data_IF_593447860749
#
_entry.id   IF_593447860749
#
_cell.length_a   1.000
_cell.length_b   1.000
_cell.length_c   1.000
_cell.angle_alpha   90.00
_cell.angle_beta   90.00
_cell.angle_gamma   90.00
#
_symmetry.space_group_name_H-M   'P 1'
#
loop_
_entity.id
_entity.type
_entity.pdbx_description
1 polymer ?
#
# COMPACT_ATOMS: atom_id res chain seq x y z
N UNK A 1 12.86 6.61 30.16
CA UNK A 1 11.64 6.89 30.18
C UNK A 1 10.85 7.95 30.76
N UNK A 2 10.98 8.89 31.02
CA UNK A 2 10.35 9.81 32.02
C UNK A 2 8.81 10.28 32.08
N UNK A 3 8.06 10.07 31.08
CA UNK A 3 6.75 10.39 30.82
C UNK A 3 5.58 9.23 31.65
N UNK A 4 6.39 7.47 31.71
CA UNK A 4 5.70 6.68 31.98
C UNK A 4 4.54 6.14 30.98
N UNK A 5 4.65 6.38 29.83
CA UNK A 5 3.64 6.23 28.65
C UNK A 5 4.61 5.86 27.12
N UNK A 6 5.86 4.67 27.42
CA UNK A 6 6.34 4.00 26.54
C UNK A 6 5.66 3.61 24.95
N UNK A 7 4.31 3.32 25.02
CA UNK A 7 4.19 3.03 23.84
C UNK A 7 3.18 3.96 23.09
N UNK A 8 3.61 5.02 23.30
CA UNK A 8 3.11 6.65 22.51
C UNK A 8 4.78 6.55 21.28
N UNK A 9 5.63 5.65 21.76
CA UNK A 9 6.48 6.07 20.71
C UNK A 9 6.49 5.43 19.75
N UNK A 10 5.68 3.87 19.92
CA UNK A 10 4.88 3.32 18.70
C UNK A 10 3.94 3.83 17.81
N UNK A 11 2.85 4.63 18.41
CA UNK A 11 1.87 5.05 18.10
C UNK A 11 1.42 6.53 17.57
N UNK A 12 2.36 7.59 18.13
CA UNK A 12 2.84 8.91 17.64
C UNK A 12 4.39 8.96 17.13
N UNK A 13 4.87 8.95 16.06
CA UNK A 13 6.25 8.62 15.34
C UNK A 13 6.45 9.68 15.26
N UNK A 14 7.54 9.93 15.87
CA UNK A 14 8.70 11.03 15.89
C UNK A 14 9.86 10.79 15.00
N UNK A 15 10.55 11.31 14.25
CA UNK A 15 11.17 11.30 12.78
C UNK A 15 11.93 12.01 12.68
N UNK A 16 12.79 12.59 11.67
CA UNK A 16 13.62 13.28 11.12
C UNK A 16 12.89 12.97 9.81
N UNK A 17 12.38 13.04 9.10
CA UNK A 17 11.96 12.97 7.48
C UNK A 17 11.63 13.88 7.27
N UNK A 18 10.95 14.48 5.87
CA UNK A 18 10.74 15.20 5.30
C UNK A 18 8.80 15.60 6.20
N UNK A 19 8.26 14.76 6.19
CA UNK A 19 6.91 15.06 6.52
C UNK A 19 7.09 14.74 8.06
N UNK A 20 5.97 15.34 9.22
CA UNK A 20 5.67 15.47 10.51
C UNK A 20 4.24 14.60 10.84
N UNK A 21 4.32 13.69 11.42
CA UNK A 21 2.99 13.07 11.52
C UNK A 21 2.04 14.21 11.78
N UNK A 22 0.56 14.56 11.82
CA UNK A 22 -0.33 15.04 12.30
C UNK A 22 -1.33 14.48 12.60
N UNK A 23 -1.89 13.35 12.04
CA UNK A 23 -3.21 12.58 12.66
C UNK A 23 -3.38 11.05 12.20
N UNK A 24 -3.75 10.00 12.80
CA UNK A 24 -4.41 8.88 11.91
C UNK A 24 -5.99 8.72 12.74
N UNK A 25 -6.69 8.43 11.58
CA UNK A 25 -7.71 8.25 11.97
C UNK A 25 -7.89 6.93 10.95
N UNK A 26 -8.08 5.61 11.98
CA UNK A 26 -8.21 3.81 11.35
C UNK A 26 -9.25 3.89 10.59
N UNK A 27 -8.68 3.13 9.04
CA UNK A 27 -9.80 2.98 8.04
C UNK A 27 -9.62 3.97 7.47
N UNK A 28 -9.44 5.13 7.74
CA UNK A 28 -10.40 6.54 7.06
C UNK A 28 -9.10 7.12 6.87
N UNK A 29 -8.29 8.03 7.24
CA UNK A 29 -7.17 8.62 7.00
C UNK A 29 -5.92 9.05 7.62
N UNK A 30 -4.52 9.22 7.01
CA UNK A 30 -3.70 9.18 7.83
C UNK A 30 -2.96 10.95 7.09
N UNK A 31 -2.70 11.95 8.50
CA UNK A 31 -2.46 12.86 7.35
C UNK A 31 -1.07 13.46 8.45
N UNK A 32 -0.25 13.87 7.67
CA UNK A 32 0.92 14.66 7.85
C UNK A 32 0.99 16.13 6.90
N UNK A 33 2.19 16.75 8.00
CA UNK A 33 2.57 18.25 7.49
C UNK A 33 3.93 18.53 7.09
N UNK A 34 4.36 19.11 6.33
CA UNK A 34 5.80 19.42 5.93
C UNK A 34 6.61 19.83 7.41
N UNK A 35 8.08 19.22 7.61
CA UNK A 35 8.71 18.91 8.80
C UNK A 35 9.70 20.44 8.29
N UNK A 36 9.60 21.05 8.95
CA UNK A 36 10.73 22.33 8.61
C UNK A 36 12.22 22.13 9.48
N UNK A 37 12.15 21.18 10.03
CA UNK A 37 13.45 20.54 10.69
C UNK A 37 14.45 19.35 9.63
N UNK A 38 13.63 20.04 8.86
CA UNK A 38 14.12 18.39 7.86
C UNK A 38 15.46 18.65 7.59
N UNK A 39 16.15 17.94 7.18
CA UNK A 39 17.82 18.34 7.46
C UNK A 39 18.14 18.54 5.98
N UNK A 40 17.71 17.76 4.90
CA UNK A 40 17.78 18.13 3.57
C UNK A 40 16.45 19.15 2.64
N UNK A 41 16.57 19.02 1.35
CA UNK A 41 15.80 19.78 1.09
C UNK A 41 14.10 20.18 1.29
N UNK A 42 13.87 21.18 1.23
CA UNK A 42 12.24 20.84 2.11
C UNK A 42 11.35 20.26 0.71
N UNK A 43 10.43 19.75 0.78
CA UNK A 43 9.34 18.91 0.00
C UNK A 43 8.33 20.20 -0.74
N UNK A 44 8.24 20.07 -2.00
CA UNK A 44 6.92 21.06 -2.15
C UNK A 44 5.69 20.91 -1.52
N UNK A 45 6.24 19.92 -0.74
CA UNK A 45 4.17 19.50 -0.48
C UNK A 45 4.03 20.18 0.78
N UNK A 46 2.90 21.11 1.22
CA UNK A 46 2.92 21.11 2.98
C UNK A 46 2.07 20.75 3.70
N UNK A 47 0.92 20.19 3.32
CA UNK A 47 -0.16 18.57 3.73
C UNK A 47 0.07 17.69 2.59
N UNK A 48 0.14 15.94 3.39
CA UNK A 48 -0.15 14.92 2.62
C UNK A 48 -1.30 14.12 3.29
N UNK A 49 -1.95 14.33 2.72
CA UNK A 49 -2.98 12.99 3.12
C UNK A 49 -3.08 11.73 2.58
N UNK A 50 -3.20 10.66 3.32
CA UNK A 50 -3.42 8.98 2.62
C UNK A 50 -4.82 9.20 3.37
N UNK A 51 -5.84 9.01 1.72
CA UNK A 51 -7.02 8.72 2.37
C UNK A 51 -6.71 7.44 2.38
N UNK A 52 -7.26 6.51 3.19
CA UNK A 52 -7.91 4.71 3.08
C UNK A 52 -9.25 4.80 2.80
N UNK A 53 -8.65 4.24 1.03
CA UNK A 53 -9.53 3.62 -0.10
C UNK A 53 -8.97 2.04 -0.26
N UNK A 54 -9.68 1.18 0.41
CA UNK A 54 -9.87 -0.37 0.01
C UNK A 54 -10.02 -1.07 -1.33
N UNK A 55 -10.68 -0.74 -1.82
CA UNK A 55 -11.48 -0.79 -3.34
C UNK A 55 -10.04 -0.21 -4.73
N UNK A 56 -9.43 -0.81 -5.98
CA UNK A 56 -8.91 -0.35 -6.95
C UNK A 56 -9.75 1.09 -7.72
N UNK A 57 -11.45 -0.02 -7.50
CA UNK A 57 -12.25 1.38 -8.22
C UNK A 57 -12.65 2.30 -8.00
N UNK A 58 -13.42 2.71 -7.02
CA UNK A 58 -12.63 3.59 -5.82
C UNK A 58 -11.57 4.38 -6.07
N UNK A 59 -10.50 4.18 -5.90
CA UNK A 59 -9.22 4.85 -6.27
C UNK A 59 -9.53 5.23 -7.23
N UNK A 60 -9.54 4.61 -8.66
CA UNK A 60 -9.23 5.11 -9.67
C UNK A 60 -10.33 6.18 -9.99
N UNK A 61 -11.54 6.58 -9.11
CA UNK A 61 -12.76 7.11 -9.24
C UNK A 61 -12.66 8.14 -8.89
N UNK A 62 -11.98 8.25 -7.79
CA UNK A 62 -11.24 9.70 -6.96
C UNK A 62 -10.30 10.02 -8.04
N UNK A 63 -9.57 9.24 -8.35
CA UNK A 63 -8.42 9.82 -8.82
C UNK A 63 -8.81 10.49 -10.29
N UNK A 64 -9.97 9.86 -11.44
CA UNK A 64 -10.44 11.11 -12.13
C UNK A 64 -11.05 12.08 -11.93
N UNK A 65 -11.73 11.66 -10.52
CA UNK A 65 -12.46 13.71 -9.87
C UNK A 65 -11.61 14.12 -9.37
N UNK A 66 -10.01 14.11 -9.43
CA UNK A 66 -9.41 14.88 -8.69
C UNK A 66 -9.75 14.90 -7.25
N UNK A 67 -10.02 14.17 -6.48
CA UNK A 67 -10.03 13.70 -5.35
C UNK A 67 -8.16 13.21 -4.68
N UNK A 68 -7.49 12.83 -5.45
CA UNK A 68 -6.62 12.24 -5.10
C UNK A 68 -5.62 12.46 -6.34
N UNK A 69 -4.22 12.38 -5.84
CA UNK A 69 -3.36 12.93 -7.12
C UNK A 69 -2.82 11.77 -7.81
N UNK A 70 -2.54 10.81 -6.82
CA UNK A 70 -1.66 9.59 -6.66
C UNK A 70 -2.59 8.15 -6.21
N UNK A 71 -2.88 7.15 -7.01
CA UNK A 71 -3.16 5.83 -6.39
C UNK A 71 -2.28 4.59 -6.76
N UNK A 72 -2.56 3.53 -5.73
CA UNK A 72 -1.34 2.76 -6.03
C UNK A 72 -2.48 1.32 -6.64
N UNK A 73 -1.83 0.47 -7.34
CA UNK A 73 -2.03 -0.87 -7.72
C UNK A 73 -3.81 -0.82 -8.13
N UNK A 74 -3.88 0.00 -9.70
CA UNK A 74 -4.80 0.06 -10.21
C UNK A 74 -5.41 -1.56 -11.11
N UNK A 75 -6.40 -1.90 -10.91
CA UNK A 75 -6.86 -3.15 -11.41
C UNK A 75 -5.96 -3.47 -12.66
N UNK A 76 -5.99 -4.34 -13.12
CA UNK A 76 -4.98 -4.66 -14.49
C UNK A 76 -6.10 -4.61 -15.84
N UNK A 77 -7.29 -4.54 -15.42
CA UNK A 77 -8.67 -4.87 -16.54
C UNK A 77 -8.61 -3.08 -17.01
N UNK A 78 -8.25 -2.13 -15.60
CA UNK A 78 -8.27 -1.22 -16.06
C UNK A 78 -7.02 0.16 -16.92
N UNK A 79 -5.98 -0.90 -16.82
CA UNK A 79 -4.86 -0.48 -17.69
C UNK A 79 -5.20 0.35 -19.05
N UNK A 80 -5.52 -0.16 -19.67
CA UNK A 80 -5.79 0.28 -20.92
C UNK A 80 -6.69 1.57 -20.83
N UNK A 81 -8.09 1.75 -20.33
CA UNK A 81 -8.34 2.80 -19.78
C UNK A 81 -7.62 3.99 -19.36
N UNK A 82 -7.02 3.72 -18.01
CA UNK A 82 -5.99 4.67 -17.77
C UNK A 82 -4.97 5.22 -18.80
N UNK A 83 -4.41 4.35 -19.58
CA UNK A 83 -3.48 4.35 -20.34
C UNK A 83 -3.88 5.83 -21.48
N UNK A 84 -5.46 5.28 -21.46
CA UNK A 84 -5.97 5.98 -22.96
C UNK A 84 -6.64 7.17 -22.37
N UNK A 85 -6.29 7.52 -21.02
CA UNK A 85 -7.05 8.95 -20.59
C UNK A 85 -5.72 9.98 -20.52
N UNK A 86 -5.64 11.05 -21.51
CA UNK A 86 -4.76 12.20 -21.21
C UNK A 86 -4.78 13.00 -20.39
N UNK A 87 -5.38 12.56 -18.71
CA UNK A 87 -5.18 13.82 -17.78
C UNK A 87 -4.75 12.62 -16.57
N UNK A 88 -4.45 11.29 -17.28
CA UNK A 88 -3.56 10.34 -15.96
C UNK A 88 -2.36 9.79 -17.07
N UNK A 89 -1.58 9.42 -15.78
CA UNK A 89 -0.36 9.32 -16.23
C UNK A 89 -0.36 7.80 -16.04
N UNK A 90 -0.01 6.33 -16.77
CA UNK A 90 -0.13 5.00 -16.20
C UNK A 90 1.49 4.84 -15.72
N UNK A 91 2.46 4.46 -14.68
CA UNK A 91 3.47 4.33 -14.37
C UNK A 91 3.32 2.71 -14.19
N UNK A 92 4.51 2.19 -14.66
CA UNK A 92 4.66 0.91 -14.51
C UNK A 92 6.24 0.93 -14.08
N UNK A 93 6.56 0.42 -13.10
CA UNK A 93 8.11 0.03 -12.80
C UNK A 93 8.02 -1.62 -12.91
N UNK A 94 9.30 -2.62 -13.18
CA UNK A 94 9.48 -3.74 -12.59
C UNK A 94 9.31 -3.92 -11.48
N UNK A 95 8.42 -4.59 -11.13
CA UNK A 95 7.96 -5.06 -9.66
C UNK A 95 9.31 -6.24 -9.34
N UNK A 96 9.77 -5.67 -8.04
CA UNK A 96 10.63 -6.48 -7.02
C UNK A 96 10.15 -6.86 -6.18
N UNK A 97 8.73 -7.81 -6.35
CA UNK A 97 7.87 -8.60 -5.34
C UNK A 97 7.42 -9.95 -6.14
N UNK A 98 7.74 -10.73 -4.93
CA UNK A 98 7.01 -11.66 -5.08
C UNK A 98 5.66 -12.76 -4.72
N UNK A 99 4.61 -13.06 -4.79
CA UNK A 99 3.38 -13.30 -4.46
C UNK A 99 3.67 -14.89 -4.48
N UNK A 100 3.12 -15.16 -3.12
CA UNK A 100 3.37 -16.91 -3.20
C UNK A 100 2.20 -17.37 -1.96
N UNK A 101 2.24 -18.53 -2.44
CA UNK A 101 1.02 -19.51 -1.91
C UNK A 101 1.62 -19.82 -0.87
N UNK A 102 1.68 -19.63 0.73
CA UNK A 102 2.48 -20.11 1.61
C UNK A 102 1.46 -21.08 2.72
N UNK A 103 2.41 -22.00 2.92
CA UNK A 103 1.30 -23.41 3.39
C UNK A 103 1.70 -23.59 4.95
N UNK A 104 1.27 -23.50 5.88
CA UNK A 104 1.36 -23.93 7.37
C UNK A 104 1.74 -25.01 7.49
N UNK A 105 2.98 -25.74 7.81
CA UNK A 105 3.54 -27.26 7.59
C UNK A 105 2.97 -28.12 8.42
N UNK A 106 2.06 -27.27 9.76
CA UNK A 106 1.35 -28.04 11.01
C UNK A 106 0.49 -27.92 10.73
N UNK A 107 -0.08 -27.72 9.15
CA UNK A 107 -1.77 -28.17 9.13
C UNK A 107 -2.22 -29.31 8.58
N UNK A 108 -2.99 -30.23 9.17
CA UNK A 108 -3.38 -31.05 8.29
C UNK A 108 -4.64 -30.75 7.30
N UNK A 109 -4.53 -31.03 6.15
CA UNK A 109 -3.57 -32.33 5.35
C UNK A 109 -2.55 -31.64 4.57
N UNK A 110 -2.42 -30.35 4.68
CA UNK A 110 -0.55 -30.16 4.26
C UNK A 110 0.43 -30.46 4.42
N UNK A 111 0.63 -31.17 5.76
CA UNK A 111 1.42 -31.65 6.69
C UNK A 111 2.44 -32.81 5.82
N UNK A 112 1.60 -33.78 5.12
CA UNK A 112 2.07 -35.13 4.43
C UNK A 112 2.51 -34.77 2.64
N UNK A 113 3.82 -34.91 2.33
CA UNK A 113 4.25 -34.78 1.59
C UNK A 113 3.52 -35.57 0.51
N UNK A 114 2.16 -36.40 0.29
CA UNK A 114 2.13 -36.82 -0.76
C UNK A 114 0.66 -35.65 -1.25
N UNK A 115 -0.01 -35.09 -0.16
CA UNK A 115 -0.88 -34.03 -0.47
C UNK A 115 -0.59 -32.70 -1.35
N UNK A 116 1.66 -33.32 -1.07
CA UNK A 116 2.14 -31.77 -1.11
C UNK A 116 1.96 -31.42 -2.59
N UNK A 117 2.91 -29.77 -2.85
CA UNK A 117 3.13 -28.75 -3.78
C UNK A 117 2.50 -29.29 -5.47
N UNK A 118 2.86 -30.88 -5.70
CA UNK A 118 2.81 -31.02 -7.60
C UNK A 118 1.14 -30.96 -7.51
N UNK A 119 0.07 -31.75 -6.52
CA UNK A 119 -1.06 -31.77 -6.98
C UNK A 119 -1.98 -30.41 -6.75
N UNK A 120 -1.73 -29.83 -5.89
CA UNK A 120 -2.49 -27.99 -5.91
C UNK A 120 -1.55 -27.48 -7.02
N UNK A 121 -0.24 -27.02 -7.43
CA UNK A 121 0.22 -26.34 -8.69
C UNK A 121 -0.09 -26.96 -9.74
N UNK A 122 -0.32 -28.30 -10.33
CA UNK A 122 -1.24 -28.72 -11.22
C UNK A 122 -2.70 -28.00 -11.35
N UNK A 123 -3.29 -28.04 -10.09
CA UNK A 123 -4.75 -27.66 -10.26
C UNK A 123 -4.45 -26.15 -10.61
N UNK A 124 -3.75 -25.11 -10.09
CA UNK A 124 -3.59 -24.13 -10.21
C UNK A 124 -3.36 -23.41 -11.62
N UNK A 125 -2.18 -24.00 -12.22
CA UNK A 125 -1.70 -23.61 -13.61
C UNK A 125 -2.86 -24.74 -14.43
N UNK A 126 -3.71 -25.01 -14.40
CA UNK A 126 -4.76 -25.41 -15.40
C UNK A 126 -6.35 -24.53 -15.40
N UNK A 127 -5.72 -23.31 -14.48
CA UNK A 127 -6.90 -22.16 -14.63
C UNK A 127 -6.20 -20.89 -15.22
N UNK A 128 -4.97 -20.93 -15.24
CA UNK A 128 -4.31 -19.68 -16.14
C UNK A 128 -3.58 -20.20 -17.06
#
# INVERSE_FOLDING_TARGET
>A
MAAGTPEKLDLEPVGTGPASFARFRRNVTIRYRAFDGYWCRRQPIDTLVFPITPTSAARLTKLKAGESHVSAFPAPADAEEIAADPRLRLMTLGSFNIGCLARTHASRPLTTCACAAPSIWRLIRRRY
#
